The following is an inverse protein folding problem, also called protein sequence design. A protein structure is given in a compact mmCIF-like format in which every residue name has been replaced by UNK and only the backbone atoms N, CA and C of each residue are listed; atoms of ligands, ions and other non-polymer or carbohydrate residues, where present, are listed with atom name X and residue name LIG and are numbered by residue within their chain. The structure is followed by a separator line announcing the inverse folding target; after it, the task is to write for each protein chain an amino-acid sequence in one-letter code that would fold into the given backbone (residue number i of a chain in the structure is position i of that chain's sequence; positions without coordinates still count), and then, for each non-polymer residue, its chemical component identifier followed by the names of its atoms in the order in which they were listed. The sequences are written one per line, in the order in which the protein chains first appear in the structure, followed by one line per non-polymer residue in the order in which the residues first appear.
data_IF_185435848002
#
_entry.id   IF_185435848002
#
_cell.length_a   1.000
_cell.length_b   1.000
_cell.length_c   1.000
_cell.angle_alpha   90.00
_cell.angle_beta   90.00
_cell.angle_gamma   90.00
#
_symmetry.space_group_name_H-M   'P 1'
#
loop_
_entity.id
_entity.type
_entity.pdbx_description
1 polymer ?
#
# COMPACT_ATOMS: atom_id res chain seq x y z
N UNK A 1 -4.61 23.65 -9.04
CA UNK A 1 -5.27 22.56 -8.10
C UNK A 1 -3.82 21.69 -7.68
N UNK A 2 -4.21 21.27 -6.22
CA UNK A 2 -2.80 20.24 -5.64
C UNK A 2 -3.32 18.35 -6.09
N UNK A 3 -2.84 17.87 -6.07
CA UNK A 3 -2.27 16.31 -6.11
C UNK A 3 -2.01 15.88 -5.31
N UNK A 4 -2.03 15.48 -4.06
CA UNK A 4 -1.80 14.77 -3.17
C UNK A 4 -1.54 13.01 -3.60
N UNK A 5 -0.23 12.48 -3.27
CA UNK A 5 -0.38 10.65 -3.44
C UNK A 5 0.17 10.40 -1.69
N UNK A 6 -0.24 9.50 -1.44
CA UNK A 6 0.11 8.65 -0.48
C UNK A 6 -0.56 7.15 -0.53
N UNK A 7 0.76 6.58 -0.02
CA UNK A 7 0.49 5.17 0.06
C UNK A 7 0.77 4.34 0.93
N UNK A 8 0.74 2.65 0.69
CA UNK A 8 1.14 1.55 1.59
C UNK A 8 1.02 2.19 3.49
N UNK A 9 -0.23 2.14 3.60
CA UNK A 9 -0.39 2.69 4.93
C UNK A 9 -0.90 1.39 5.61
N UNK A 10 -1.25 0.04 4.86
CA UNK A 10 -1.58 -1.13 5.66
C UNK A 10 -2.29 -1.05 6.74
N UNK A 11 -3.10 -0.13 6.85
CA UNK A 11 -4.55 0.17 8.42
C UNK A 11 -4.97 -1.52 8.50
N UNK A 12 -4.63 -1.81 9.55
CA UNK A 12 -5.05 -3.14 10.08
C UNK A 12 -5.93 -2.54 11.62
N UNK A 13 -6.46 -3.95 12.11
CA UNK A 13 -7.58 -3.28 13.24
C UNK A 13 -7.23 -2.55 14.04
N UNK A 14 -6.47 -1.24 14.61
CA UNK A 14 -5.63 -0.55 15.11
C UNK A 14 -4.86 -1.30 16.21
N UNK A 15 -3.85 -0.03 16.39
CA UNK A 15 -2.90 -0.16 17.34
C UNK A 15 -2.77 -1.03 18.57
N UNK A 16 -3.90 -1.35 19.32
CA UNK A 16 -4.77 -1.63 20.54
C UNK A 16 -5.57 -2.78 20.58
N UNK A 17 -5.30 -4.38 20.74
CA UNK A 17 -6.62 -4.91 21.16
C UNK A 17 -7.80 -4.45 22.06
N UNK A 18 -8.77 -5.22 21.97
CA UNK A 18 -9.58 -4.93 23.27
C UNK A 18 -9.16 -5.06 24.89
N UNK A 19 -8.42 -5.42 25.12
CA UNK A 19 -7.79 -6.26 26.56
C UNK A 19 -6.49 -5.39 26.58
N UNK A 20 -6.15 -3.75 25.63
CA UNK A 20 -5.24 -2.94 26.19
C UNK A 20 -3.74 -3.26 25.44
N UNK A 21 -3.53 -4.99 25.48
CA UNK A 21 -2.43 -5.37 24.53
C UNK A 21 -1.90 -4.97 22.98
N UNK A 22 -0.72 -4.57 22.73
CA UNK A 22 -0.35 -4.19 21.52
C UNK A 22 -0.60 -5.01 20.43
N UNK A 23 -1.31 -4.73 19.42
CA UNK A 23 -1.97 -5.07 18.66
C UNK A 23 -0.76 -5.32 17.46
N UNK A 24 0.52 -6.83 17.39
CA UNK A 24 1.21 -6.82 16.63
C UNK A 24 1.34 -7.20 14.88
N UNK A 25 -0.11 -6.77 14.69
CA UNK A 25 -0.50 -7.50 13.62
C UNK A 25 -0.69 -5.61 12.53
N UNK A 26 -0.94 -4.78 13.66
CA UNK A 26 -0.95 -3.57 13.00
C UNK A 26 0.50 -2.79 12.26
N UNK A 27 0.03 -2.41 11.64
CA UNK A 27 1.50 -1.85 10.92
C UNK A 27 1.56 -0.40 10.85
N UNK A 28 0.09 0.66 11.01
CA UNK A 28 -0.35 2.07 10.80
C UNK A 28 -0.52 2.41 12.43
N UNK A 29 0.21 3.38 12.31
CA UNK A 29 0.35 4.06 13.98
C UNK A 29 0.38 5.84 13.47
N UNK A 30 -0.16 6.41 12.61
CA UNK A 30 0.04 7.18 12.60
C UNK A 30 -1.03 8.25 11.79
N UNK A 31 -2.56 7.68 12.60
CA UNK A 31 -3.92 8.38 12.63
C UNK A 31 -3.87 10.06 12.85
N UNK A 32 -3.06 10.57 13.93
CA UNK A 32 -3.04 11.66 14.22
C UNK A 32 -2.18 12.26 13.47
N UNK A 33 -1.13 11.77 12.77
CA UNK A 33 -0.01 12.94 11.94
C UNK A 33 -1.17 12.90 10.73
N UNK A 34 -1.81 11.95 10.16
CA UNK A 34 -2.70 11.80 8.50
C UNK A 34 -3.90 12.98 9.08
N UNK A 35 -4.85 13.08 10.30
CA UNK A 35 -5.63 14.18 10.64
C UNK A 35 -5.26 15.33 10.44
N UNK A 36 -4.10 15.69 10.94
CA UNK A 36 -2.66 17.18 11.00
C UNK A 36 -2.59 17.50 9.34
N UNK A 37 -2.10 16.27 8.74
CA UNK A 37 -2.04 16.00 7.24
C UNK A 37 -3.29 16.75 6.42
N UNK A 38 -4.59 16.36 6.33
CA UNK A 38 -5.80 16.59 5.74
C UNK A 38 -6.35 18.01 6.24
N UNK A 39 -5.97 18.14 7.73
CA UNK A 39 -6.47 19.51 8.28
C UNK A 39 -5.82 20.65 7.64
N UNK A 40 -4.03 20.37 7.38
CA UNK A 40 -3.36 21.81 6.32
C UNK A 40 -3.66 21.54 5.31
N UNK A 41 -4.43 20.74 4.53
CA UNK A 41 -4.45 20.38 3.05
C UNK A 41 -5.90 21.17 2.69
N UNK A 42 -6.59 21.13 3.95
CA UNK A 42 -8.51 21.90 3.79
C UNK A 42 -8.93 22.79 4.90
N UNK A 43 -7.77 23.40 5.24
CA UNK A 43 -7.92 24.37 6.27
C UNK A 43 -7.32 26.16 5.52
N UNK A 44 -7.61 27.18 6.54
CA UNK A 44 -6.90 27.83 5.64
C UNK A 44 -6.76 28.41 4.47
N UNK A 45 -5.46 28.66 4.05
CA UNK A 45 -5.25 29.34 2.46
C UNK A 45 -5.57 27.84 1.36
N UNK A 46 -5.72 26.73 2.29
CA UNK A 46 -6.28 26.21 1.55
C UNK A 46 -7.72 25.42 1.51
N UNK A 47 -8.43 25.89 2.32
CA UNK A 47 -9.97 25.69 2.28
C UNK A 47 -10.61 25.74 0.84
N UNK A 48 -10.13 26.85 0.41
CA UNK A 48 -11.05 27.00 -0.97
C UNK A 48 -10.55 26.06 -2.04
N UNK A 49 -8.98 26.10 -2.16
CA UNK A 49 -8.21 25.41 -2.83
C UNK A 49 -8.60 23.92 -3.21
N UNK A 50 -8.49 23.76 -4.52
CA UNK A 50 -8.84 22.25 -5.54
C UNK A 50 -7.65 21.53 -5.04
N UNK A 51 -7.97 20.40 -4.03
CA UNK A 51 -7.05 19.55 -3.10
C UNK A 51 -7.54 17.86 -3.95
N UNK A 52 -6.68 17.53 -4.85
CA UNK A 52 -7.43 16.13 -4.93
C UNK A 52 -6.51 14.85 -4.14
N UNK A 53 -6.70 14.44 -3.19
CA UNK A 53 -5.90 13.45 -2.32
C UNK A 53 -6.41 11.82 -3.09
N UNK A 54 -5.12 11.39 -3.28
CA UNK A 54 -4.93 9.97 -4.07
C UNK A 54 -4.26 8.78 -2.73
N UNK A 55 -5.40 8.61 -2.39
CA UNK A 55 -5.09 7.00 -1.48
C UNK A 55 -4.43 5.88 -3.03
N UNK A 56 -2.90 5.70 -2.85
CA UNK A 56 -2.83 5.11 -3.51
C UNK A 56 -2.37 3.16 -3.72
N UNK A 57 -3.47 2.72 -3.47
CA UNK A 57 -2.90 1.19 -3.05
C UNK A 57 -2.73 0.79 -1.67
N UNK A 58 -2.76 -0.15 -0.77
CA UNK A 58 -2.01 -0.49 0.10
C UNK A 58 -2.47 0.26 1.43
N UNK A 59 -3.75 0.96 1.37
CA UNK A 59 -3.73 1.89 2.45
C UNK A 59 -4.64 0.96 3.24
N UNK A 60 -5.59 0.24 3.02
CA UNK A 60 -5.88 -1.28 3.98
C UNK A 60 -5.58 -1.97 3.81
N UNK A 61 -5.28 -2.96 4.99
CA UNK A 61 -4.46 -4.48 5.15
C UNK A 61 -5.64 -5.34 4.97
N UNK A 62 -6.54 -5.48 3.96
CA UNK A 62 -8.04 -6.20 4.24
C UNK A 62 -7.66 -7.46 4.29
N UNK A 63 -5.94 -7.87 3.38
CA UNK A 63 -5.58 -9.35 3.45
C UNK A 63 -5.27 -10.33 5.10
N UNK A 64 -5.02 -9.17 5.74
CA UNK A 64 -4.29 -9.66 7.06
C UNK A 64 -5.71 -9.29 8.70
N UNK A 65 -6.73 -8.98 8.33
CA UNK A 65 -7.43 -9.11 8.76
C UNK A 65 -8.03 -10.71 9.31
N UNK A 66 -8.35 -10.37 10.74
CA UNK A 66 -9.07 -12.08 10.74
C UNK A 66 -10.34 -11.90 11.78
N UNK A 67 -10.79 -12.76 11.23
CA UNK A 67 -12.38 -12.69 12.01
C UNK A 67 -12.71 -13.85 12.59
N UNK A 68 -13.12 -13.42 13.88
CA UNK A 68 -13.09 -14.29 15.15
C UNK A 68 -12.32 -14.93 15.67
N UNK A 69 -11.06 -14.49 15.18
CA UNK A 69 -9.67 -15.28 15.41
C UNK A 69 -9.10 -15.68 14.10
N UNK A 70 -9.69 -16.66 13.38
CA UNK A 70 -9.52 -17.12 12.49
C UNK A 70 -8.99 -16.10 11.14
N UNK A 71 -7.62 -16.40 10.45
CA UNK A 71 -7.32 -15.67 8.86
C UNK A 71 -7.46 -16.63 8.21
N UNK A 72 -8.52 -16.23 6.75
CA UNK A 72 -8.95 -16.92 6.29
C UNK A 72 -8.56 -16.30 4.79
N UNK A 73 -7.91 -17.08 3.75
CA UNK A 73 -7.49 -16.47 2.18
C UNK A 73 -9.01 -16.88 1.22
N UNK A 74 -10.48 -17.45 1.92
CA UNK A 74 -11.10 -17.62 1.11
C UNK A 74 -11.80 -15.95 1.39
N UNK A 75 -11.68 -14.78 0.89
CA UNK A 75 -12.34 -13.40 0.73
C UNK A 75 -13.35 -13.56 0.16
N UNK A 76 -14.37 -13.37 0.45
CA UNK A 76 -15.56 -12.93 -0.29
C UNK A 76 -15.97 -11.28 0.04
N UNK A 77 -17.09 -11.06 -0.33
CA UNK A 77 -18.05 -9.72 -0.15
C UNK A 77 -17.94 -9.62 1.48
N UNK A 78 -18.83 -10.24 1.98
CA UNK A 78 -19.26 -10.38 3.03
C UNK A 78 -18.10 -10.37 4.01
N UNK A 79 -16.48 -10.86 3.99
CA UNK A 79 -15.88 -10.96 4.71
C UNK A 79 -15.16 -9.84 4.65
N UNK A 80 -15.34 -9.38 3.70
CA UNK A 80 -13.94 -8.03 3.22
C UNK A 80 -15.27 -6.69 3.54
N UNK A 81 -16.64 -6.33 3.85
CA UNK A 81 -17.34 -5.21 4.57
C UNK A 81 -17.06 -5.78 6.66
N UNK A 82 -16.89 -6.91 6.47
CA UNK A 82 -16.76 -7.00 7.97
C UNK A 82 -15.45 -6.39 8.20
N UNK A 83 -14.30 -6.65 7.71
CA UNK A 83 -13.28 -6.65 7.95
C UNK A 83 -12.85 -4.95 7.71
N UNK A 84 -13.46 -4.57 6.75
CA UNK A 84 -13.50 -2.78 6.66
C UNK A 84 -13.99 -1.92 7.72
N UNK A 85 -15.20 -2.73 8.47
CA UNK A 85 -15.70 -2.40 9.68
C UNK A 85 -14.82 -2.22 10.82
N UNK A 86 -14.04 -3.37 11.19
CA UNK A 86 -13.31 -3.73 12.06
C UNK A 86 -11.91 -2.96 11.90
N UNK A 87 -11.62 -2.32 10.56
CA UNK A 87 -10.52 -1.37 10.42
C UNK A 87 -11.09 -0.05 10.80
N UNK A 88 -11.83 0.17 10.16
CA UNK A 88 -12.51 1.68 10.55
C UNK A 88 -12.86 2.15 12.46
N UNK A 89 -13.39 0.55 12.88
CA UNK A 89 -13.22 0.91 14.31
C UNK A 89 -11.84 0.58 15.14
N UNK A 90 -11.06 0.31 14.52
CA UNK A 90 -9.49 0.65 14.76
C UNK A 90 -8.79 1.94 14.39
N UNK A 91 -9.10 2.70 13.44
CA UNK A 91 -8.61 4.07 13.02
C UNK A 91 -9.58 4.55 12.52
N UNK A 92 -10.78 5.23 14.07
CA UNK A 92 -11.70 6.43 13.83
C UNK A 92 -12.00 7.30 13.34
N UNK A 93 -10.14 7.89 14.15
CA UNK A 93 -9.70 8.81 13.65
C UNK A 93 -9.48 9.59 12.17
N UNK A 94 -8.54 7.93 11.60
CA UNK A 94 -8.54 7.77 9.95
C UNK A 94 -9.80 8.65 9.16
N UNK A 95 -10.63 7.84 9.57
CA UNK A 95 -12.29 7.99 8.83
C UNK A 95 -12.81 9.25 8.75
N UNK A 96 -12.60 9.57 10.37
CA UNK A 96 -13.28 11.01 10.55
C UNK A 96 -12.48 12.40 9.89
N UNK A 97 -11.61 12.06 9.69
CA UNK A 97 -10.45 13.23 8.87
C UNK A 97 -10.87 12.89 7.67
N UNK A 98 -11.33 11.57 6.83
CA UNK A 98 -11.41 11.85 5.52
C UNK A 98 -12.74 12.48 5.21
N UNK A 99 -13.64 11.75 6.05
CA UNK A 99 -15.18 12.73 6.19
C UNK A 99 -14.83 14.10 6.27
N UNK A 100 -14.22 14.44 7.51
CA UNK A 100 -14.11 16.36 7.40
C UNK A 100 -13.56 16.60 5.94
N UNK A 101 -12.32 16.17 5.56
CA UNK A 101 -11.62 16.82 4.47
C UNK A 101 -12.65 16.56 3.25
N UNK A 102 -13.30 15.77 2.93
CA UNK A 102 -14.51 15.58 1.71
C UNK A 102 -15.60 17.09 2.01
N UNK A 103 -16.04 16.57 3.46
CA UNK A 103 -16.78 18.15 3.54
C UNK A 103 -16.23 19.37 3.32
N UNK A 104 -15.06 19.80 2.98
CA UNK A 104 -14.91 21.17 2.49
C UNK A 104 -15.06 21.09 0.95
N UNK A 105 -15.28 22.44 0.83
CA UNK A 105 -15.18 22.51 -0.78
C UNK A 105 -14.03 22.66 -1.31
N UNK A 106 -14.43 21.76 -2.56
CA UNK A 106 -12.79 21.81 -3.87
C UNK A 106 -12.23 20.43 -3.45
N UNK A 107 -13.21 19.68 -2.47
CA UNK A 107 -11.57 18.16 -2.10
C UNK A 107 -12.42 17.30 -2.73
N UNK A 108 -11.65 16.22 -3.25
CA UNK A 108 -11.99 15.04 -3.89
C UNK A 108 -10.80 14.17 -3.36
N UNK A 109 -11.55 12.46 -3.49
CA UNK A 109 -10.73 11.50 -3.19
C UNK A 109 -10.53 10.64 -3.99
N UNK A 110 -9.14 9.76 -4.60
CA UNK A 110 -9.46 8.28 -5.52
C UNK A 110 -8.88 7.71 -4.89
N UNK A 111 -9.38 6.42 -4.38
CA UNK A 111 -8.44 5.31 -3.89
C UNK A 111 -8.33 4.43 -5.16
N UNK A 112 -7.06 4.21 -5.27
CA UNK A 112 -6.25 3.00 -6.38
C UNK A 112 -6.35 1.52 -5.68
N UNK A 113 -6.74 1.05 -6.11
CA UNK A 113 -6.38 -0.80 -5.21
C UNK A 113 -5.37 -1.54 -5.41
N UNK A 114 -4.74 -2.01 -4.42
CA UNK A 114 -3.40 -2.47 -4.19
C UNK A 114 -3.61 -3.84 -4.04
N UNK A 115 -2.73 -4.62 -3.69
CA UNK A 115 -2.68 -6.24 -3.42
C UNK A 115 -3.03 -6.56 -2.01
N UNK A 116 -3.01 -5.87 -0.69
CA UNK A 116 -3.29 -5.99 0.33
C UNK A 116 -5.31 -5.66 0.26
N UNK A 117 -5.42 -4.28 -0.20
CA UNK A 117 -6.35 -3.92 -0.57
C UNK A 117 -7.54 -4.21 -1.65
N UNK A 118 -7.29 -5.54 -2.15
CA UNK A 118 -7.75 -6.19 -3.23
C UNK A 118 -9.39 -5.84 -3.32
N UNK A 119 -9.93 -6.38 -1.82
CA UNK A 119 -10.84 -6.34 -1.51
C UNK A 119 -12.05 -5.05 -1.78
N UNK A 120 -11.80 -3.97 -1.66
CA UNK A 120 -12.01 -2.71 -2.62
C UNK A 120 -12.52 -3.04 -4.07
N UNK A 121 -11.81 -3.82 -5.12
CA UNK A 121 -12.92 -4.24 -5.97
C UNK A 121 -14.59 -4.95 -5.93
N UNK A 122 -14.60 -5.30 -4.57
CA UNK A 122 -16.04 -5.48 -4.36
C UNK A 122 -16.96 -4.11 -3.93
N UNK A 123 -17.91 -4.08 -4.97
CA UNK A 123 -19.21 -2.54 -4.46
C UNK A 123 -19.25 -2.60 -3.35
N UNK A 124 -20.04 -3.55 -2.51
CA UNK A 124 -20.69 -2.87 -1.20
C UNK A 124 -19.50 -3.16 -0.16
N UNK A 125 -18.11 -2.80 -0.69
CA UNK A 125 -16.88 -2.42 0.00
C UNK A 125 -16.46 -1.36 -0.13
N UNK A 126 -16.93 -0.84 -1.09
CA UNK A 126 -16.47 0.52 -1.84
C UNK A 126 -17.73 1.21 -1.41
N UNK A 127 -19.09 0.90 -1.36
CA UNK A 127 -20.52 1.60 -0.51
C UNK A 127 -19.81 2.01 0.92
N UNK A 128 -19.89 0.88 1.58
CA UNK A 128 -19.54 0.78 2.89
C UNK A 128 -18.32 1.97 3.44
N UNK A 129 -16.99 2.00 2.29
CA UNK A 129 -16.18 3.26 2.63
C UNK A 129 -16.70 4.40 2.19
N UNK A 130 -17.87 4.49 1.30
CA UNK A 130 -18.11 5.72 1.33
C UNK A 130 -19.08 6.16 2.38
N UNK A 131 -19.87 4.96 2.39
CA UNK A 131 -20.97 5.35 3.94
C UNK A 131 -19.67 5.75 4.95
N UNK A 132 -19.05 5.29 5.37
CA UNK A 132 -18.02 5.20 6.52
C UNK A 132 -17.35 7.15 6.33
N UNK A 133 -17.29 7.88 4.87
CA UNK A 133 -16.64 9.31 4.72
C UNK A 133 -17.85 10.14 4.48
N UNK A 134 -19.49 9.66 4.90
CA UNK A 134 -20.28 10.58 4.13
C UNK A 134 -19.85 11.05 3.06
N UNK A 135 -19.31 10.62 2.10
CA UNK A 135 -18.61 11.09 0.72
C UNK A 135 -18.50 10.12 -0.53
N UNK A 136 -18.52 10.76 -1.39
CA UNK A 136 -18.26 9.76 -2.94
C UNK A 136 -16.28 10.10 -3.15
N UNK A 137 -16.08 8.71 -3.08
CA UNK A 137 -14.58 8.38 -3.58
C UNK A 137 -14.37 7.53 -4.43
N UNK A 138 -13.69 7.64 -5.87
CA UNK A 138 -13.59 7.14 -6.94
C UNK A 138 -12.49 6.08 -6.94
N UNK A 139 -13.38 4.21 -7.15
CA UNK A 139 -12.55 3.37 -7.22
C UNK A 139 -11.55 3.38 -8.68
N UNK A 140 -10.52 2.81 -8.63
CA UNK A 140 -9.80 2.02 -9.70
C UNK A 140 -8.50 1.46 -8.87
N UNK A 141 -8.16 0.55 -10.15
CA UNK A 141 -6.67 0.33 -10.45
C UNK A 141 -5.57 1.05 -11.21
N UNK A 142 -5.91 2.11 -11.40
CA UNK A 142 -4.84 3.17 -12.26
C UNK A 142 -5.94 4.69 -12.30
N UNK A 143 -4.94 5.40 -11.84
CA UNK A 143 -5.66 6.84 -12.35
C UNK A 143 -4.95 7.61 -13.59
N UNK A 144 -5.62 8.01 -14.29
CA UNK A 144 -4.89 8.88 -15.29
C UNK A 144 -5.31 10.42 -15.63
N UNK A 145 -4.60 11.26 -15.51
CA UNK A 145 -5.34 12.64 -15.33
C UNK A 145 -4.19 13.69 -15.92
N UNK A 146 -4.49 14.25 -16.87
CA UNK A 146 -3.48 15.19 -17.60
C UNK A 146 -2.47 14.95 -18.03
N UNK A 147 -1.54 13.55 -17.62
CA UNK A 147 -0.80 13.66 -18.86
C UNK A 147 -0.13 13.05 -17.54
N UNK A 148 -0.55 12.62 -16.15
CA UNK A 148 -0.16 11.90 -14.57
C UNK A 148 -0.97 10.59 -14.81
N UNK A 149 0.29 9.42 -14.32
CA UNK A 149 -0.54 8.16 -14.47
C UNK A 149 -0.18 7.76 -13.09
N UNK A 150 -1.17 7.03 -12.02
CA UNK A 150 -0.96 6.63 -10.92
C UNK A 150 -1.43 5.39 -10.61
N UNK A 151 -0.41 4.43 -10.42
CA UNK A 151 -0.68 3.23 -10.40
C UNK A 151 -0.07 2.12 -8.74
N UNK A 152 -0.35 1.41 -8.03
CA UNK A 152 -0.11 0.97 -6.88
C UNK A 152 1.53 0.81 -7.27
N UNK A 153 1.16 -0.32 -8.52
CA UNK A 153 2.94 -1.41 -8.46
C UNK A 153 2.93 -2.09 -8.43
N UNK A 154 2.55 -2.93 -8.12
CA UNK A 154 1.81 -4.38 -7.22
C UNK A 154 1.82 -5.28 -8.86
N UNK A 155 1.24 -4.86 -9.83
CA UNK A 155 1.62 -5.84 -11.03
C UNK A 155 2.95 -5.97 -12.04
N UNK A 156 3.79 -5.10 -11.21
CA UNK A 156 5.09 -5.34 -11.69
C UNK A 156 6.05 -6.42 -11.14
N UNK A 157 5.37 -6.63 -9.81
CA UNK A 157 6.13 -8.12 -9.30
C UNK A 157 5.24 -9.12 -9.43
N UNK A 158 5.89 -10.11 -10.28
CA UNK A 158 4.98 -11.54 -10.54
C UNK A 158 3.76 -12.19 -9.42
N UNK A 159 4.88 -12.01 -8.22
CA UNK A 159 4.51 -12.72 -6.80
C UNK A 159 3.14 -11.64 -6.57
N UNK A 160 3.03 -10.47 -6.50
CA UNK A 160 1.90 -9.79 -6.18
C UNK A 160 1.56 -9.41 -6.98
N UNK A 161 1.30 -9.43 -8.51
CA UNK A 161 0.67 -9.52 -9.63
C UNK A 161 -1.10 -9.92 -9.51
N UNK A 162 -2.28 -8.93 -9.61
CA UNK A 162 -3.44 -9.43 -9.75
C UNK A 162 -3.43 -8.69 -11.07
N UNK A 163 -4.03 -9.85 -11.72
CA UNK A 163 -5.19 -9.16 -12.94
C UNK A 163 -6.53 -8.39 -13.14
N UNK A 164 -6.83 -7.28 -13.77
CA UNK A 164 -8.19 -6.55 -13.27
C UNK A 164 -8.69 -7.12 -13.72
N UNK A 165 -8.94 -7.62 -15.15
CA UNK A 165 -10.11 -8.71 -15.49
C UNK A 165 -10.23 -9.65 -14.74
N UNK A 166 -9.00 -10.71 -13.59
CA UNK A 166 -9.70 -11.61 -12.85
C UNK A 166 -9.25 -11.34 -11.95
N UNK A 167 -10.13 -10.34 -11.47
CA UNK A 167 -9.92 -10.07 -9.80
C UNK A 167 -10.60 -11.14 -9.02
N UNK A 168 -11.48 -11.75 -9.25
CA UNK A 168 -12.46 -12.90 -8.54
C UNK A 168 -12.60 -14.31 -9.30
N UNK A 169 -12.46 -15.13 -8.42
CA UNK A 169 -13.03 -17.03 -9.29
C UNK A 169 -13.83 -16.90 -8.22
N UNK A 170 -14.60 -18.29 -8.18
CA UNK A 170 -15.17 -18.91 -7.85
C UNK A 170 -14.76 -19.96 -6.47
N UNK A 171 -15.43 -19.44 -5.52
CA UNK A 171 -15.32 -20.12 -3.87
C UNK A 171 -15.95 -21.40 -3.58
N UNK A 172 -15.98 -21.97 -2.26
CA UNK A 172 -16.76 -22.85 -1.88
C UNK A 172 -18.41 -22.38 -2.15
N UNK A 173 -19.09 -23.33 -3.01
CA UNK A 173 -20.51 -23.09 -3.09
C UNK A 173 -20.85 -21.83 -4.00
N UNK A 174 -19.91 -21.96 -4.52
CA UNK A 174 -20.24 -21.13 -5.99
C UNK A 174 -20.34 -19.44 -5.43
N UNK A 175 -19.95 -18.84 -4.55
CA UNK A 175 -19.57 -17.69 -3.51
C UNK A 175 -18.35 -17.15 -4.39
N UNK A 176 -18.33 -16.23 -5.07
CA UNK A 176 -17.34 -15.20 -5.73
C UNK A 176 -16.60 -15.00 -4.70
N UNK A 177 -15.27 -15.12 -4.99
CA UNK A 177 -13.85 -14.60 -3.98
C UNK A 177 -12.64 -14.08 -4.68
N UNK A 178 -11.98 -13.62 -3.80
CA UNK A 178 -10.89 -12.74 -4.21
C UNK A 178 -10.07 -13.71 -5.02
N UNK A 179 -9.23 -13.48 -6.32
CA UNK A 179 -7.86 -13.85 -6.85
C UNK A 179 -6.91 -13.93 -6.39
N UNK A 180 -6.45 -14.07 -5.52
CA UNK A 180 -5.11 -13.71 -4.66
C UNK A 180 -3.59 -14.17 -5.18
N UNK A 181 -2.84 -13.56 -5.36
CA UNK A 181 -1.61 -13.47 -5.47
C UNK A 181 -0.96 -14.61 -4.69
N UNK A 182 0.26 -15.52 -5.05
CA UNK A 182 1.61 -16.15 -4.24
C UNK A 182 1.58 -15.20 -2.81
N UNK A 183 1.77 -13.90 -3.36
CA UNK A 183 2.54 -13.31 -2.33
C UNK A 183 1.46 -12.96 -0.95
N UNK A 184 0.17 -12.44 -1.58
CA UNK A 184 -0.94 -12.16 -0.73
C UNK A 184 -1.17 -13.43 0.21
N UNK A 185 -0.96 -14.74 -0.37
CA UNK A 185 -1.56 -15.65 0.25
C UNK A 185 -0.16 -16.65 1.17
N UNK A 186 0.80 -15.98 0.78
CA UNK A 186 1.91 -16.35 2.06
C UNK A 186 1.64 -15.17 2.72
N UNK A 187 1.57 -14.27 3.12
CA UNK A 187 1.17 -13.06 4.07
C UNK A 187 0.18 -13.73 4.45
N UNK A 188 -1.24 -14.30 4.12
CA UNK A 188 -2.02 -14.37 5.17
C UNK A 188 -1.91 -15.70 5.93
N UNK A 189 -1.27 -16.81 5.18
CA UNK A 189 -1.06 -18.19 6.14
C UNK A 189 0.06 -18.12 7.35
N UNK A 190 1.01 -17.56 6.81
CA UNK A 190 2.78 -17.32 7.22
C UNK A 190 2.70 -16.42 7.93
N UNK A 191 2.65 -15.31 7.53
CA UNK A 191 3.25 -13.56 8.29
C UNK A 191 2.68 -13.85 9.95
N UNK A 192 1.50 -14.14 10.08
CA UNK A 192 0.91 -13.43 11.30
C UNK A 192 2.08 -14.24 12.54
N UNK A 193 2.08 -16.14 11.75
CA UNK A 193 3.22 -16.94 12.30
C UNK A 193 4.35 -16.25 12.51
N UNK A 194 4.85 -15.80 11.80
CA UNK A 194 6.53 -15.23 12.19
C UNK A 194 6.08 -13.71 12.95
N UNK A 195 5.46 -13.13 12.61
CA UNK A 195 4.92 -11.48 13.30
C UNK A 195 5.04 -11.91 15.09
N UNK A 196 4.43 -12.96 15.12
CA UNK A 196 4.30 -13.34 16.49
C UNK A 196 5.59 -13.53 17.35
N UNK A 197 7.23 -13.89 16.46
CA UNK A 197 8.41 -14.02 16.85
C UNK A 197 8.95 -13.09 17.11
N UNK A 198 9.09 -12.34 15.60
CA UNK A 198 9.76 -10.78 15.45
C UNK A 198 9.04 -9.90 14.42
N UNK A 199 8.26 -9.05 15.08
CA UNK A 199 7.18 -8.39 14.68
C UNK A 199 7.53 -7.25 13.30
N UNK A 200 8.96 -7.10 13.15
CA UNK A 200 9.50 -6.37 11.63
C UNK A 200 9.71 -7.28 10.70
N UNK A 201 9.94 -8.74 10.79
CA UNK A 201 10.16 -9.63 9.78
C UNK A 201 10.05 -9.10 8.31
N UNK A 202 8.55 -8.77 8.06
CA UNK A 202 8.00 -7.85 6.59
C UNK A 202 8.80 -6.91 6.40
N UNK A 203 9.14 -6.12 7.31
CA UNK A 203 9.62 -4.42 6.84
C UNK A 203 11.11 -4.48 7.09
N UNK A 204 11.90 -5.48 7.34
CA UNK A 204 13.42 -5.13 6.93
C UNK A 204 13.84 -5.20 5.91
N UNK A 205 14.76 -4.00 5.52
CA UNK A 205 15.34 -3.89 4.28
C UNK A 205 17.11 -3.63 4.68
N UNK A 206 17.56 -4.39 3.23
CA UNK A 206 17.00 -5.13 2.15
C UNK A 206 16.90 -6.07 2.92
N UNK A 207 16.03 -6.98 2.55
CA UNK A 207 15.72 -8.43 2.95
C UNK A 207 16.79 -9.26 2.80
N UNK A 208 17.85 -9.41 2.22
CA UNK A 208 18.81 -9.90 1.59
C UNK A 208 19.74 -9.78 2.93
N UNK A 209 20.03 -8.88 3.06
CA UNK A 209 21.06 -8.82 4.15
C UNK A 209 20.15 -9.18 5.64
N UNK A 210 18.92 -8.73 5.75
CA UNK A 210 18.79 -9.26 7.45
C UNK A 210 18.86 -11.25 7.23
N UNK A 211 18.72 -11.91 5.62
CA UNK A 211 18.73 -13.17 6.06
C UNK A 211 20.14 -13.59 6.36
N UNK A 212 20.83 -12.78 6.01
CA UNK A 212 22.60 -13.51 5.78
C UNK A 212 22.55 -12.92 7.87
N UNK A 213 22.35 -11.93 7.63
CA UNK A 213 22.46 -11.24 9.56
C UNK A 213 22.08 -12.58 10.53
N UNK A 214 20.43 -12.66 9.78
CA UNK A 214 20.00 -13.87 11.03
C UNK A 214 20.87 -15.39 10.96
N UNK A 215 21.04 -15.65 9.85
CA UNK A 215 21.88 -17.00 9.38
C UNK A 215 22.94 -17.09 10.32
N UNK A 216 24.02 -15.79 10.60
CA UNK A 216 25.40 -16.02 10.91
C UNK A 216 24.79 -16.11 12.55
N UNK A 217 24.05 -14.99 13.09
CA UNK A 217 23.93 -14.43 14.43
C UNK A 217 22.44 -15.16 15.04
N UNK A 218 21.65 -15.35 14.84
CA UNK A 218 20.77 -16.58 15.05
C UNK A 218 20.39 -17.90 13.99
N UNK A 219 21.49 -18.67 14.19
CA UNK A 219 21.37 -19.64 13.05
C UNK A 219 19.71 -20.50 14.31
N UNK A 220 19.76 -20.58 15.21
CA UNK A 220 18.16 -21.23 15.47
C UNK A 220 17.46 -21.05 14.99
N UNK A 221 16.95 -19.60 15.29
CA UNK A 221 16.00 -18.82 14.57
C UNK A 221 16.04 -18.90 12.94
N UNK A 222 16.94 -19.10 12.23
CA UNK A 222 17.09 -19.61 10.46
C UNK A 222 16.58 -20.72 10.55
N UNK A 223 17.47 -21.77 10.89
CA UNK A 223 16.68 -23.52 10.98
C UNK A 223 14.74 -23.04 11.21
N UNK A 224 14.60 -22.87 12.12
CA UNK A 224 12.74 -22.81 12.34
C UNK A 224 12.16 -22.11 11.65
N UNK A 225 12.80 -20.98 10.63
CA UNK A 225 11.87 -20.09 9.65
C UNK A 225 12.05 -21.14 8.52
N UNK A 226 13.58 -21.54 8.10
CA UNK A 226 13.43 -22.24 6.98
C UNK A 226 12.38 -23.97 6.78
N UNK A 227 12.64 -24.32 8.60
CA UNK A 227 11.62 -25.61 8.35
C UNK A 227 9.86 -25.23 8.49
N UNK A 228 9.69 -24.02 8.69
CA UNK A 228 8.22 -23.27 8.54
C UNK A 228 8.11 -23.31 7.23
N UNK A 229 8.88 -22.60 6.21
CA UNK A 229 9.21 -22.28 4.71
C UNK A 229 8.55 -23.23 4.08
N UNK A 230 9.82 -24.78 4.53
CA UNK A 230 9.36 -25.97 3.54
C UNK A 230 8.03 -26.57 4.34
N UNK A 231 7.80 -26.55 4.88
CA UNK A 231 6.31 -27.16 5.49
C UNK A 231 5.14 -26.70 4.62
N UNK A 232 5.28 -25.07 4.79
CA UNK A 232 4.37 -24.24 4.04
C UNK A 232 4.26 -25.11 2.46
N UNK A 233 5.41 -24.86 1.62
CA UNK A 233 5.77 -25.21 0.55
C UNK A 233 5.38 -26.70 0.06
N UNK A 234 5.46 -27.40 0.98
CA UNK A 234 4.82 -28.74 1.09
C UNK A 234 3.65 -29.43 1.05
N UNK A 235 2.90 -28.34 1.94
CA UNK A 235 1.28 -28.32 2.40
C UNK A 235 0.97 -27.44 1.01
N UNK A 236 1.27 -26.52 0.78
CA UNK A 236 0.42 -25.40 -0.34
C UNK A 236 0.34 -26.77 -1.70
N UNK A 237 1.42 -27.75 -1.89
CA UNK A 237 1.27 -28.54 -2.98
C UNK A 237 0.04 -29.51 -2.66
N UNK A 238 -0.22 -29.88 -1.51
CA UNK A 238 -1.33 -30.61 -1.39
C UNK A 238 -2.73 -29.91 -1.89
N UNK A 239 -3.73 -31.23 -2.59
CA UNK A 239 -4.77 -30.43 -3.15
C UNK A 239 -5.55 -29.86 -2.60
N UNK A 240 -5.73 -29.73 -0.79
CA UNK A 240 -6.97 -28.89 -0.39
C UNK A 240 -6.75 -26.93 -0.39
N UNK A 241 -5.45 -26.90 -0.41
CA UNK A 241 -5.64 -25.43 -0.62
C UNK A 241 -5.18 -24.78 -2.25
N UNK A 242 -5.05 -26.11 -3.26
CA UNK A 242 -5.24 -25.82 -4.50
C UNK A 242 -6.20 -25.60 -4.91
N UNK A 243 -6.86 -26.38 -4.33
CA UNK A 243 -8.43 -26.52 -5.27
C UNK A 243 -9.39 -25.20 -5.47
N UNK A 244 -9.02 -24.37 -4.16
CA UNK A 244 -9.98 -23.12 -4.16
C UNK A 244 -8.97 -21.79 -5.07
N UNK A 245 -7.79 -22.02 -4.99
CA UNK A 245 -7.22 -20.80 -5.67
C UNK A 245 -5.49 -21.66 -6.09
N UNK A 246 -5.61 -22.03 -7.33
CA UNK A 246 -4.19 -22.16 -8.20
C UNK A 246 -3.07 -21.60 -7.90
N UNK A 247 -2.92 -20.12 -7.36
CA UNK A 247 -2.03 -19.54 -7.08
C UNK A 247 -0.91 -19.92 -5.70
N UNK A 248 -1.46 -21.08 -5.23
CA UNK A 248 -0.69 -21.41 -4.14
C UNK A 248 0.54 -22.26 -4.46
N UNK A 249 -0.07 -22.47 -5.80
CA UNK A 249 1.03 -23.31 -6.30
C UNK A 249 2.65 -22.72 -6.58
N UNK A 250 3.93 -22.87 -5.61
CA UNK A 250 5.18 -22.71 -5.96
C UNK A 250 6.09 -22.51 -6.97
N UNK A 251 6.49 -22.23 -8.11
CA UNK A 251 7.17 -22.48 -8.92
C UNK A 251 8.79 -22.24 -8.56
N UNK A 252 9.89 -22.75 -9.44
CA UNK A 252 11.24 -22.58 -9.02
C UNK A 252 11.30 -20.61 -9.90
N UNK A 253 10.25 -20.57 -11.03
CA UNK A 253 9.90 -18.62 -11.48
C UNK A 253 9.56 -18.43 -10.83
N UNK A 254 9.11 -18.59 -9.73
CA UNK A 254 8.39 -17.55 -8.15
C UNK A 254 9.77 -17.61 -7.72
N UNK A 255 10.07 -18.79 -6.97
CA UNK A 255 11.28 -18.11 -6.32
C UNK A 255 12.86 -17.81 -7.17
N UNK A 256 12.56 -17.46 -7.76
CA UNK A 256 13.73 -16.32 -8.59
C UNK A 256 13.46 -15.57 -8.64
N UNK A 257 12.19 -15.23 -8.44
CA UNK A 257 11.73 -13.78 -8.67
C UNK A 257 11.48 -12.61 -7.33
N UNK A 258 11.66 -13.44 -6.20
CA UNK A 258 11.59 -13.47 -4.70
C UNK A 258 13.22 -12.85 -4.53
N UNK A 259 14.23 -13.28 -5.47
CA UNK A 259 15.35 -12.73 -5.06
C UNK A 259 15.75 -11.52 -6.32
N UNK A 260 14.51 -11.02 -7.20
CA UNK A 260 15.08 -10.27 -7.61
C UNK A 260 14.43 -8.90 -7.52
N UNK A 261 14.30 -7.92 -6.75
CA UNK A 261 13.92 -7.00 -6.74
C UNK A 261 13.73 -5.68 -8.13
N UNK A 262 12.32 -6.00 -8.07
CA UNK A 262 12.42 -5.18 -9.72
C UNK A 262 12.82 -3.41 -9.51
N UNK A 263 13.48 -3.04 -10.89
CA UNK A 263 13.60 -1.78 -10.57
C UNK A 263 12.78 -0.83 -11.55
N UNK A 264 11.89 -0.44 -10.55
CA UNK A 264 10.53 0.55 -10.50
C UNK A 264 10.92 1.43 -11.64
N UNK A 265 12.12 2.03 -11.48
CA UNK A 265 12.56 3.37 -12.08
C UNK A 265 12.38 3.01 -13.77
N UNK A 266 13.11 1.65 -14.00
CA UNK A 266 12.70 1.29 -15.37
C UNK A 266 11.37 0.53 -16.03
N UNK A 267 10.74 0.66 -14.96
CA UNK A 267 9.08 0.28 -15.67
C UNK A 267 8.18 1.71 -15.73
N UNK A 268 8.87 2.60 -14.67
CA UNK A 268 8.29 3.89 -14.88
C UNK A 268 8.72 4.53 -16.46
N UNK A 269 9.88 4.37 -16.55
CA UNK A 269 10.64 4.55 -17.90
C UNK A 269 9.52 4.05 -19.26
N UNK A 270 9.40 2.46 -18.90
CA UNK A 270 8.63 2.10 -19.94
C UNK A 270 7.50 2.21 -20.14
N UNK A 271 6.55 2.61 -19.71
CA UNK A 271 5.24 3.68 -19.30
C UNK A 271 5.22 4.69 -20.05
N UNK A 272 6.30 5.64 -19.49
CA UNK A 272 6.61 7.32 -20.13
C UNK A 272 6.95 6.74 -21.85
N UNK A 273 7.19 6.03 -22.13
CA UNK A 273 8.15 5.87 -23.16
C UNK A 273 6.64 4.88 -24.35
N UNK A 274 5.99 4.41 -23.93
CA UNK A 274 4.74 3.85 -24.36
C UNK A 274 3.80 4.81 -24.91
N UNK A 275 3.54 6.04 -23.78
CA UNK A 275 2.74 6.89 -23.63
C UNK A 275 3.12 7.95 -23.53
N UNK A 276 3.57 8.59 -24.98
CA UNK A 276 3.82 10.07 -25.34
C UNK A 276 3.79 11.00 -24.55
N UNK A 277 2.24 11.14 -24.04
CA UNK A 277 1.13 12.21 -23.38
C UNK A 277 1.46 12.09 -21.75
N UNK A 278 1.83 11.33 -21.16
CA UNK A 278 2.54 10.94 -19.86
C UNK A 278 3.76 11.93 -19.45
N UNK A 279 3.79 12.73 -18.71
CA UNK A 279 5.54 13.06 -18.03
C UNK A 279 5.40 12.57 -16.96
N UNK A 280 4.46 12.11 -16.31
CA UNK A 280 4.85 11.90 -14.55
C UNK A 280 4.22 10.71 -14.22
N UNK A 281 4.58 9.86 -13.79
CA UNK A 281 4.22 8.50 -13.40
C UNK A 281 4.57 8.29 -11.86
N UNK A 282 3.68 8.21 -10.88
CA UNK A 282 3.73 7.78 -9.50
C UNK A 282 3.48 6.64 -8.95
N UNK A 283 4.24 5.52 -8.14
CA UNK A 283 3.95 4.62 -7.76
C UNK A 283 4.00 4.31 -5.96
N UNK A 284 3.43 3.40 -5.64
CA UNK A 284 3.69 3.16 -4.53
C UNK A 284 4.57 1.50 -4.08
N UNK A 285 3.91 0.91 -3.00
CA UNK A 285 3.85 -0.55 -3.24
C UNK A 285 5.36 -0.81 -2.64
N UNK A 286 6.40 -0.18 -2.90
CA UNK A 286 7.72 -0.62 -2.56
C UNK A 286 8.00 -0.68 -1.05
N UNK A 287 7.33 0.62 -0.55
CA UNK A 287 7.36 1.02 0.74
C UNK A 287 8.21 1.87 0.66
N UNK A 288 9.58 2.24 -0.55
CA UNK A 288 10.66 3.01 -0.16
C UNK A 288 10.36 4.08 -1.11
N UNK A 289 10.15 5.40 -0.40
CA UNK A 289 10.52 6.52 -1.28
C UNK A 289 11.58 6.89 -2.36
N UNK A 290 11.46 6.83 -3.78
CA UNK A 290 12.30 7.28 -4.82
C UNK A 290 11.69 8.09 -5.57
N UNK A 291 12.47 9.06 -6.04
CA UNK A 291 12.53 9.60 -7.83
C UNK A 291 13.48 9.72 -8.62
N UNK A 292 12.88 10.29 -9.61
CA UNK A 292 13.70 9.90 -11.14
C UNK A 292 13.19 10.88 -11.88
N UNK A 293 14.21 12.19 -12.42
CA UNK A 293 13.89 12.46 -13.66
C UNK A 293 14.81 12.02 -14.78
N UNK A 294 13.79 12.05 -16.35
CA UNK A 294 13.90 11.48 -17.25
C UNK A 294 14.62 12.70 -18.18
N UNK A 295 15.12 12.06 -19.28
CA UNK A 295 14.95 13.32 -20.53
C UNK A 295 13.42 13.76 -20.89
N UNK A 296 13.34 14.76 -21.52
CA UNK A 296 11.92 15.48 -21.84
C UNK A 296 11.32 15.78 -20.55
N UNK A 297 11.77 16.01 -19.48
CA UNK A 297 11.05 16.42 -18.17
C UNK A 297 10.15 15.05 -17.27
N UNK A 298 10.11 14.34 -18.21
CA UNK A 298 9.65 13.27 -17.86
C UNK A 298 9.72 12.68 -16.28
N UNK A 299 9.08 12.47 -15.36
CA UNK A 299 9.31 12.20 -13.92
C UNK A 299 8.76 10.58 -13.48
N UNK A 300 9.39 10.46 -12.38
CA UNK A 300 8.85 9.02 -11.35
C UNK A 300 9.16 9.68 -10.13
N UNK A 301 7.70 9.01 -9.31
CA UNK A 301 8.07 9.03 -8.11
C UNK A 301 7.33 7.50 -7.48
N UNK A 302 8.13 7.37 -6.30
CA UNK A 302 7.41 6.56 -5.40
C UNK A 302 7.50 7.04 -4.43
N UNK A 303 6.18 7.52 -3.51
CA UNK A 303 5.96 7.78 -2.56
C UNK A 303 6.10 7.48 -1.48
N UNK A 304 6.52 6.08 -1.16
CA UNK A 304 6.93 5.44 0.11
C UNK A 304 5.95 4.83 0.84
N UNK A 305 5.98 5.01 1.77
CA UNK A 305 4.90 4.80 3.00
C UNK A 305 5.43 5.68 4.25
N UNK A 306 4.34 5.24 4.87
CA UNK A 306 3.85 6.14 6.57
C UNK A 306 4.90 4.90 7.39
N UNK A 307 4.53 3.76 7.21
CA UNK A 307 5.23 2.75 8.63
C UNK A 307 6.66 2.88 8.51
N UNK A 308 7.49 2.72 9.63
CA UNK A 308 8.65 2.27 9.56
C UNK A 308 9.20 1.00 9.25
N UNK A 309 10.24 1.23 8.17
CA UNK A 309 11.22 1.01 7.47
C UNK A 309 12.56 0.57 8.43
N UNK A 310 12.97 -0.59 8.92
CA UNK A 310 14.21 -0.85 9.53
C UNK A 310 15.07 -1.22 8.86
N UNK A 311 16.24 -0.47 8.30
CA UNK A 311 17.27 -0.60 7.83
C UNK A 311 18.53 -1.72 8.33
N UNK A 312 19.00 -2.36 7.67
CA UNK A 312 20.19 -3.42 8.42
C UNK A 312 21.25 -2.79 7.31
N UNK A 313 21.16 -2.04 6.09
CA UNK A 313 22.63 -1.01 5.87
C UNK A 313 23.35 -0.45 7.11
N UNK A 314 24.56 -1.26 7.27
CA UNK A 314 25.19 -0.46 7.90
C UNK A 314 26.39 1.00 7.08
N UNK A 315 25.91 1.14 6.31
CA UNK A 315 26.11 2.97 5.70
C UNK A 315 25.18 3.88 6.01
N UNK A 316 23.34 3.20 6.36
CA UNK A 316 22.10 3.93 6.61
C UNK A 316 21.70 3.37 7.86
N UNK A 317 22.63 3.63 8.91
CA UNK A 317 21.39 3.05 9.81
C UNK A 317 20.88 4.17 10.38
N UNK A 318 19.93 4.46 9.78
CA UNK A 318 18.78 5.55 9.18
C UNK A 318 17.51 4.78 9.53
N UNK A 319 17.18 4.26 11.14
CA UNK A 319 15.60 3.92 11.20
C UNK A 319 14.95 5.22 11.22
N UNK A 320 14.63 5.82 9.43
CA UNK A 320 13.87 7.06 9.35
C UNK A 320 12.33 6.83 9.14
N UNK A 321 11.36 7.00 10.35
CA UNK A 321 9.94 6.92 9.82
C UNK A 321 10.03 8.33 9.07
N UNK A 322 9.46 8.01 8.10
CA UNK A 322 9.62 9.26 7.03
C UNK A 322 7.79 9.41 6.29
N UNK A 323 6.81 10.71 7.08
CA UNK A 323 5.63 10.45 6.22
C UNK A 323 5.49 10.91 4.89
N UNK A 324 5.78 10.21 3.97
CA UNK A 324 6.38 11.02 2.03
C UNK A 324 4.73 11.13 1.95
N UNK A 325 4.94 11.96 0.94
CA UNK A 325 4.12 12.06 0.34
C UNK A 325 3.97 12.64 -1.13
N UNK A 326 3.90 12.29 -2.33
CA UNK A 326 4.17 13.51 -3.70
C UNK A 326 2.96 14.63 -3.47
N UNK A 327 3.40 15.38 -3.59
CA UNK A 327 2.96 16.81 -4.31
C UNK A 327 2.87 17.36 -6.06
N UNK A 328 1.60 17.13 -6.34
CA UNK A 328 1.69 17.97 -7.72
C UNK A 328 1.18 19.18 -7.92
N UNK A 329 1.46 20.67 -8.25
CA UNK A 329 0.85 21.86 -8.38
C UNK A 329 0.37 21.88 -9.51
N UNK A 330 -0.73 21.41 -9.96
CA UNK A 330 -1.02 21.60 -11.36
C UNK A 330 -2.16 22.81 -12.09
N UNK A 331 -1.69 23.43 -12.46
CA UNK A 331 -2.41 24.56 -13.55
C UNK A 331 -3.58 23.70 -14.23
N UNK A 332 -5.16 24.14 -13.72
CA UNK A 332 -6.10 23.47 -14.25
C UNK A 332 -6.96 24.46 -15.68
N UNK A 333 -5.76 26.03 -15.70
CA UNK A 333 -6.30 26.45 -16.90
C UNK A 333 -4.95 26.47 -18.12
N UNK A 334 -4.20 26.33 -17.87
CA UNK A 334 -3.00 25.71 -18.91
C UNK A 334 -2.99 24.23 -19.05
N UNK A 335 -3.62 23.68 -18.27
CA UNK A 335 -3.05 21.78 -18.19
C UNK A 335 -1.91 21.53 -18.49
N UNK A 336 -0.77 22.39 -17.32
CA UNK A 336 0.20 21.98 -17.34
C UNK A 336 0.78 21.90 -15.73
N UNK A 337 2.00 21.38 -15.87
CA UNK A 337 2.45 21.32 -13.95
C UNK A 337 2.57 22.20 -13.73
N UNK A 338 2.52 23.22 -12.92
CA UNK A 338 3.70 24.06 -12.19
C UNK A 338 5.30 23.54 -11.10
N UNK A 339 4.84 22.60 -10.36
CA UNK A 339 5.67 21.81 -9.79
C UNK A 339 5.12 20.52 -9.15
N UNK A 340 6.35 19.41 -8.86
CA UNK A 340 6.37 18.37 -8.28
C UNK A 340 7.39 17.97 -7.20
N UNK A 341 6.75 17.40 -6.60
CA UNK A 341 7.48 17.26 -5.28
C UNK A 341 7.30 16.18 -4.53
N UNK A 342 8.57 15.36 -3.80
CA UNK A 342 8.50 14.17 -3.05
C UNK A 342 8.42 14.84 -2.01
N UNK A 343 7.71 15.03 -0.55
CA UNK A 343 8.00 15.31 0.56
C UNK A 343 7.76 14.68 1.75
N UNK A 344 8.30 15.15 2.89
CA UNK A 344 7.96 14.73 3.93
C UNK A 344 7.51 15.47 5.01
N UNK A 345 6.26 15.10 5.62
CA UNK A 345 5.63 15.59 6.78
C UNK A 345 5.75 15.67 8.21
N UNK A 346 6.01 16.70 8.34
CA UNK A 346 6.66 16.88 10.13
C UNK A 346 5.60 17.71 10.81
N UNK A 347 4.44 17.78 10.64
CA UNK A 347 3.06 18.47 11.45
C UNK A 347 2.81 19.70 11.11
N UNK A 348 2.81 20.34 12.20
CA UNK A 348 1.71 21.83 12.12
C UNK A 348 2.90 22.58 11.74
N UNK A 349 4.00 22.85 12.62
CA UNK A 349 5.26 23.81 12.71
C UNK A 349 6.12 23.65 11.41
N UNK A 350 6.49 24.06 10.43
CA UNK A 350 7.42 23.98 9.53
C UNK A 350 6.82 22.54 8.49
N UNK A 351 5.53 22.53 8.14
CA UNK A 351 5.03 21.36 7.86
C UNK A 351 5.31 20.47 6.73
N UNK A 352 6.26 20.13 6.06
CA UNK A 352 7.05 19.21 5.48
C UNK A 352 8.57 19.67 5.19
N UNK A 353 9.10 18.85 4.83
CA UNK A 353 10.72 18.76 4.24
C UNK A 353 10.24 18.27 2.69
N UNK A 354 11.08 19.17 1.70
CA UNK A 354 10.81 18.78 0.42
C UNK A 354 12.45 17.55 0.56
N UNK A 355 11.91 16.63 -0.19
CA UNK A 355 13.12 15.76 -0.08
C UNK A 355 13.52 16.11 -2.18
N UNK A 356 12.42 16.68 -2.86
CA UNK A 356 12.96 16.81 -4.32
C UNK A 356 12.10 17.76 -4.12
N UNK A 357 12.26 18.59 -5.36
CA UNK A 357 11.11 20.08 -5.89
C UNK A 357 11.42 20.18 -6.53
N UNK A 358 10.76 20.15 -7.82
CA UNK A 358 10.74 20.56 -9.11
C UNK A 358 9.78 21.89 -9.47
N UNK A 359 10.16 22.48 -10.15
CA UNK A 359 9.53 23.96 -10.16
C UNK A 359 9.47 24.16 -11.97
N UNK A 360 8.50 24.34 -12.60
CA UNK A 360 8.06 24.43 -14.16
C UNK A 360 7.81 25.61 -14.66
N UNK A 361 8.90 26.90 -14.79
CA UNK A 361 8.02 28.05 -15.46
C UNK A 361 7.68 28.28 -16.47
#
# INVERSE_FOLDING_TARGET
MLILVVSDFHLGKGQFLKNGQLNILEDFNEDDRFCEFLEYYSSGTNYWANVHLVLNGDILNLIQIDIDGVFSHIIDEEFTVKSLAKVANGHKAFFAALKSFLSKPNKKISYIIGNHDLGMAFLAAQKKFQELLEGNVDFSFSLSYEGIHIEHGHRFEVINACSEDQVFIEGPHGKKILNLPWGSLFCISLLPKLKKQRPYIDKVRPMSGYIKWVSLHDPIYFIKVFWILLKYFVTTRVANYTRQNRNFKTTMKILNQITIYPQFGRRAKSILNHNPLLHTVIMGHTHLFEWRKFPENKLYFNSGSWNPIPSIDAAMHQSLRKLTFVEIDFNSKTKTIRGASLKDWQGRWRPYRDEVSMSFT
#
